data_IF_434535797470
#
_entry.id   IF_434535797470
#
_cell.length_a   1.000
_cell.length_b   1.000
_cell.length_c   1.000
_cell.angle_alpha   90.00
_cell.angle_beta   90.00
_cell.angle_gamma   90.00
#
_symmetry.space_group_name_H-M   'P 1'
#
loop_
_entity.id
_entity.type
_entity.pdbx_description
1 polymer ?
#
# COMPACT_ATOMS: atom_id res chain seq x y z
N UNK A 1 2.03 -9.11 -6.92
CA UNK A 1 2.26 -10.24 -6.01
C UNK A 1 3.22 -10.58 -6.15
N UNK A 2 3.64 -10.84 -7.32
CA UNK A 2 5.18 -10.53 -7.29
C UNK A 2 5.97 -9.55 -8.51
N UNK A 3 5.31 -9.99 -9.33
CA UNK A 3 5.10 -8.07 -10.45
C UNK A 3 4.07 -7.40 -10.52
N UNK A 4 3.83 -6.49 -11.04
CA UNK A 4 2.77 -5.75 -11.03
C UNK A 4 1.91 -6.03 -13.06
N UNK A 5 0.66 -5.82 -12.29
CA UNK A 5 -0.14 -6.03 -13.50
C UNK A 5 0.18 -4.61 -14.78
N UNK A 6 0.67 -3.40 -14.30
CA UNK A 6 0.94 -2.63 -14.74
C UNK A 6 2.49 -2.21 -14.61
N UNK A 7 2.89 -1.87 -16.06
CA UNK A 7 4.13 -1.92 -16.27
C UNK A 7 4.73 -0.44 -15.46
N UNK A 8 5.91 -0.89 -15.29
CA UNK A 8 6.10 0.50 -13.92
C UNK A 8 7.64 1.03 -15.03
N UNK A 9 8.11 2.37 -14.79
CA UNK A 9 9.25 2.97 -15.57
C UNK A 9 10.24 2.09 -15.03
N UNK A 10 11.52 2.17 -15.74
CA UNK A 10 12.64 0.65 -15.88
C UNK A 10 13.40 1.22 -14.67
N UNK A 11 13.50 2.74 -14.01
CA UNK A 11 14.47 3.31 -12.47
C UNK A 11 13.28 2.79 -11.30
N UNK A 12 12.23 2.99 -11.63
CA UNK A 12 11.70 2.45 -10.18
C UNK A 12 11.55 0.93 -10.46
N UNK A 13 11.70 -0.23 -11.68
CA UNK A 13 11.74 -1.28 -11.45
C UNK A 13 12.91 -1.71 -10.64
N UNK A 14 14.24 -0.90 -11.39
CA UNK A 14 15.19 -1.13 -10.54
C UNK A 14 15.46 -0.97 -9.41
N UNK A 15 14.57 0.25 -8.49
CA UNK A 15 14.71 0.26 -7.34
C UNK A 15 14.29 -0.81 -6.85
N UNK A 16 12.86 -1.55 -6.73
CA UNK A 16 12.36 -2.13 -6.23
C UNK A 16 13.43 -3.59 -6.44
N UNK A 17 13.61 -3.60 -7.66
CA UNK A 17 14.97 -5.16 -7.89
C UNK A 17 16.55 -4.94 -6.78
N UNK A 18 16.32 -3.68 -6.57
CA UNK A 18 17.47 -3.28 -5.64
C UNK A 18 17.32 -3.25 -4.19
N UNK A 19 15.83 -3.15 -3.93
CA UNK A 19 15.43 -3.59 -2.56
C UNK A 19 15.10 -4.34 -2.02
N UNK A 20 14.66 -5.39 -3.01
CA UNK A 20 14.10 -6.58 -2.80
C UNK A 20 15.67 -7.84 -2.41
N UNK A 21 16.70 -7.25 -3.65
CA UNK A 21 18.03 -8.29 -3.25
C UNK A 21 18.29 -7.23 -1.78
N UNK A 22 18.33 -6.04 -1.22
CA UNK A 22 19.15 -5.58 -0.26
C UNK A 22 18.57 -6.61 1.23
N UNK A 23 17.15 -6.46 0.98
CA UNK A 23 16.24 -7.15 1.99
C UNK A 23 16.57 -8.96 1.73
N UNK A 24 17.08 -9.42 1.06
CA UNK A 24 16.84 -10.51 0.61
C UNK A 24 15.70 -11.45 1.17
N UNK A 25 14.33 -10.74 0.38
CA UNK A 25 13.20 -10.89 0.15
C UNK A 25 12.06 -10.12 -0.96
N UNK A 26 11.20 -11.44 -1.24
CA UNK A 26 10.46 -11.15 -2.36
C UNK A 26 9.05 -9.66 -1.73
N UNK A 27 9.34 -8.72 -2.88
CA UNK A 27 8.35 -7.78 -2.75
C UNK A 27 6.91 -8.08 -3.34
N UNK A 28 5.80 -7.80 -2.57
CA UNK A 28 4.49 -8.05 -2.93
C UNK A 28 3.92 -6.98 -3.19
N UNK A 29 3.63 -6.25 -4.33
CA UNK A 29 2.79 -5.39 -5.02
C UNK A 29 1.42 -5.81 -4.97
N UNK A 30 0.31 -4.90 -4.25
CA UNK A 30 -0.58 -4.67 -4.51
C UNK A 30 -1.32 -3.43 -4.56
N UNK A 31 -2.67 -3.14 -4.66
CA UNK A 31 -3.56 -2.00 -4.59
C UNK A 31 -3.46 -1.77 -5.93
N UNK A 32 -3.76 -0.56 -6.36
CA UNK A 32 -4.00 0.06 -7.82
C UNK A 32 -3.06 -0.09 -8.64
N UNK A 33 -1.96 -0.61 -8.27
CA UNK A 33 -0.86 -1.12 -9.49
C UNK A 33 -1.40 -2.40 -9.75
N UNK A 34 -2.11 -3.27 -9.86
CA UNK A 34 -2.58 -4.49 -10.20
C UNK A 34 -3.86 -4.66 -10.60
N UNK A 35 -4.31 -3.37 -10.53
CA UNK A 35 -5.80 -2.99 -10.92
C UNK A 35 -5.82 -2.36 -12.65
N UNK A 36 -6.72 -1.71 -13.42
CA UNK A 36 -7.08 -1.37 -14.42
C UNK A 36 -7.18 0.21 -14.18
N UNK A 37 -7.20 0.83 -12.99
CA UNK A 37 -7.82 2.34 -12.48
C UNK A 37 -6.15 3.05 -12.32
N UNK A 38 -4.82 2.12 -12.59
CA UNK A 38 -3.87 2.51 -12.08
C UNK A 38 -3.48 3.61 -13.16
N UNK A 39 -2.87 4.86 -12.45
CA UNK A 39 -2.83 6.08 -13.26
C UNK A 39 -1.08 6.45 -13.13
N UNK A 40 -0.29 5.97 -14.05
CA UNK A 40 1.09 6.00 -13.67
C UNK A 40 1.65 8.05 -13.06
N UNK A 41 2.16 8.02 -12.78
CA UNK A 41 2.84 9.13 -11.91
C UNK A 41 2.16 10.14 -11.29
N UNK A 42 0.54 9.64 -11.02
CA UNK A 42 -0.39 9.98 -9.70
C UNK A 42 -0.58 8.93 -8.80
N UNK A 43 -0.51 7.48 -9.22
CA UNK A 43 -0.96 6.71 -8.18
C UNK A 43 0.42 5.91 -7.47
N UNK A 44 0.41 5.64 -5.99
CA UNK A 44 1.26 5.37 -5.36
C UNK A 44 1.31 4.22 -5.26
N UNK A 45 2.44 3.30 -5.94
CA UNK A 45 2.98 1.98 -5.53
C UNK A 45 2.62 1.19 -3.95
N UNK A 46 1.72 0.52 -3.87
CA UNK A 46 1.64 -0.98 -2.65
C UNK A 46 2.40 -1.44 -2.88
N UNK A 47 3.30 -1.46 -1.83
CA UNK A 47 4.16 -2.89 -1.54
C UNK A 47 4.18 -3.80 0.28
N UNK A 48 4.09 -5.04 0.17
CA UNK A 48 3.95 -5.51 1.44
C UNK A 48 5.49 -6.44 0.88
N UNK A 49 6.00 -6.23 2.56
CA UNK A 49 6.89 -7.22 2.92
C UNK A 49 6.97 -8.39 3.89
N UNK A 50 7.10 -9.29 4.08
CA UNK A 50 7.37 -10.13 4.67
C UNK A 50 8.41 -10.73 5.51
N UNK A 51 8.16 -10.93 6.33
CA UNK A 51 9.88 -10.86 7.43
C UNK A 51 9.63 -12.07 8.68
N UNK A 52 10.52 -12.48 9.37
CA UNK A 52 10.61 -13.29 10.29
C UNK A 52 10.92 -12.49 11.26
N UNK A 53 11.94 -11.22 11.18
CA UNK A 53 12.09 -10.22 11.68
C UNK A 53 11.99 -8.56 11.92
N UNK A 54 11.20 -8.26 11.78
CA UNK A 54 10.16 -6.79 11.71
C UNK A 54 10.62 -5.60 11.78
N UNK A 55 11.91 -5.58 12.95
CA UNK A 55 12.37 -4.92 13.31
C UNK A 55 13.63 -4.50 12.62
N UNK A 56 14.50 -5.83 12.43
CA UNK A 56 15.53 -5.60 11.74
C UNK A 56 15.52 -5.02 10.24
N UNK A 57 14.00 -5.85 9.60
CA UNK A 57 13.68 -5.15 8.35
C UNK A 57 13.43 -3.91 8.63
N UNK A 58 12.81 -3.14 9.41
CA UNK A 58 12.33 -1.79 9.53
C UNK A 58 14.03 -1.08 9.76
N UNK A 59 15.01 -1.46 9.88
CA UNK A 59 16.25 -0.99 10.30
C UNK A 59 17.08 -0.95 9.07
N UNK A 60 17.24 -2.24 8.24
CA UNK A 60 17.51 -2.54 6.59
C UNK A 60 17.12 -1.11 5.78
N UNK A 61 15.13 -0.96 6.20
CA UNK A 61 14.41 0.14 5.15
C UNK A 61 15.12 1.62 5.70
N UNK A 62 14.93 2.07 6.82
CA UNK A 62 16.05 2.93 7.13
C UNK A 62 17.14 3.44 6.70
N UNK A 63 18.12 2.68 6.22
CA UNK A 63 19.20 2.60 6.08
C UNK A 63 19.24 2.63 4.74
N UNK A 64 18.45 2.15 3.60
CA UNK A 64 18.26 2.05 2.23
C UNK A 64 17.56 3.48 1.63
N UNK A 65 16.17 3.64 2.62
CA UNK A 65 15.73 4.65 2.01
C UNK A 65 15.99 6.08 2.71
N UNK A 66 16.91 5.86 3.51
CA UNK A 66 17.35 7.16 4.14
C UNK A 66 16.17 7.85 4.48
N UNK A 67 15.64 7.08 5.50
CA UNK A 67 14.61 7.72 6.80
C UNK A 67 14.67 7.25 7.89
N UNK A 68 14.19 8.73 8.57
CA UNK A 68 14.03 8.54 10.59
C UNK A 68 13.02 6.93 10.82
N UNK A 69 13.09 6.37 12.13
CA UNK A 69 12.40 5.32 12.33
C UNK A 69 11.23 5.75 12.73
N UNK A 70 10.61 7.22 13.14
CA UNK A 70 9.68 7.64 13.17
C UNK A 70 8.80 7.92 12.14
N UNK A 71 9.10 7.51 11.04
CA UNK A 71 8.45 7.60 9.68
C UNK A 71 7.95 5.86 9.46
N UNK A 72 7.92 5.15 10.22
CA UNK A 72 7.47 3.72 10.24
C UNK A 72 6.13 3.97 11.50
N UNK A 73 5.02 3.89 10.86
CA UNK A 73 3.91 4.30 11.77
C UNK A 73 3.49 2.62 12.06
N UNK A 74 3.07 1.74 13.45
CA UNK A 74 2.38 0.46 13.30
C UNK A 74 0.90 0.59 12.63
N UNK A 75 0.33 -0.50 12.10
CA UNK A 75 -0.72 -0.77 11.84
C UNK A 75 -1.30 -2.07 12.38
N UNK A 76 -2.28 -1.88 12.62
CA UNK A 76 -3.78 -2.56 13.06
C UNK A 76 -4.29 -2.71 12.37
N UNK A 77 -4.77 -4.34 11.94
CA UNK A 77 -5.55 -4.58 10.54
C UNK A 77 -6.64 -5.63 11.23
N UNK A 78 -7.62 -5.43 11.51
CA UNK A 78 -8.92 -6.63 11.80
C UNK A 78 -9.50 -6.91 10.47
N UNK A 79 -8.69 -8.05 10.03
CA UNK A 79 -9.41 -8.65 8.85
C UNK A 79 -10.75 -8.94 8.81
N UNK A 80 -11.70 -8.37 8.03
CA UNK A 80 -13.14 -8.12 7.62
C UNK A 80 -13.76 -9.66 7.40
N UNK A 81 -12.91 -10.56 6.86
CA UNK A 81 -12.85 -12.30 6.59
C UNK A 81 -13.05 -13.53 7.51
N UNK A 82 -12.08 -12.95 8.75
CA UNK A 82 -12.19 -13.95 10.04
C UNK A 82 -12.05 -12.99 11.18
N UNK A 83 -12.26 -11.53 11.13
CA UNK A 83 -12.10 -11.32 12.41
C UNK A 83 -10.47 -11.14 12.83
N UNK A 84 -9.64 -11.86 12.81
CA UNK A 84 -8.20 -12.02 12.99
C UNK A 84 -7.78 -10.53 13.14
N UNK A 85 -6.67 -10.44 13.99
CA UNK A 85 -5.66 -9.02 14.26
C UNK A 85 -4.36 -9.11 13.42
N UNK A 86 -4.05 -8.50 12.53
CA UNK A 86 -2.59 -8.70 12.03
C UNK A 86 -2.09 -7.01 12.10
N UNK A 87 -0.86 -7.04 12.62
CA UNK A 87 -0.47 -6.74 13.21
C UNK A 87 1.12 -6.06 11.90
N UNK A 88 1.60 -4.68 12.04
CA UNK A 88 2.42 -4.56 11.15
C UNK A 88 3.13 -2.87 11.24
N UNK A 89 3.87 -2.96 10.30
CA UNK A 89 4.23 -1.63 10.42
C UNK A 89 4.32 -1.05 8.60
N UNK A 90 4.16 0.49 8.34
CA UNK A 90 4.22 0.77 7.37
C UNK A 90 4.46 2.40 7.07
N UNK A 91 5.52 2.26 5.63
CA UNK A 91 5.98 3.79 5.58
C UNK A 91 5.96 4.11 4.42
N UNK A 92 5.49 5.43 4.01
CA UNK A 92 5.25 6.24 3.39
C UNK A 92 6.43 6.72 2.60
N UNK A 93 7.23 6.22 1.15
CA UNK A 93 8.20 6.70 0.86
C UNK A 93 8.43 7.72 -0.84
N UNK A 94 8.82 8.62 -1.14
CA UNK A 94 8.37 9.68 -2.02
C UNK A 94 10.14 9.96 -2.68
N UNK A 95 10.64 9.47 -3.88
CA UNK A 95 11.75 9.98 -4.26
C UNK A 95 11.46 10.71 -5.51
N UNK A 96 12.06 12.15 -5.72
CA UNK A 96 11.59 13.06 -6.83
C UNK A 96 12.22 12.60 -7.95
N UNK A 97 13.04 12.24 -7.82
CA UNK A 97 14.09 11.96 -8.93
C UNK A 97 14.05 11.03 -9.98
N UNK A 98 13.36 9.75 -9.58
CA UNK A 98 13.05 8.82 -10.28
C UNK A 98 11.06 8.89 -10.33
N UNK A 99 10.73 9.78 -9.31
CA UNK A 99 8.97 10.10 -9.85
C UNK A 99 8.69 8.79 -9.16
N UNK A 100 8.83 8.38 -7.97
CA UNK A 100 8.62 7.13 -6.94
C UNK A 100 7.53 7.52 -6.04
N UNK A 101 6.53 7.36 -5.53
CA UNK A 101 5.79 7.27 -4.69
C UNK A 101 5.24 5.89 -4.22
N UNK A 102 6.01 5.23 -3.10
CA UNK A 102 5.81 4.46 -2.52
C UNK A 102 5.15 4.08 -1.14
N UNK A 103 4.27 3.05 -1.15
CA UNK A 103 3.95 2.72 0.48
C UNK A 103 4.61 0.96 0.26
N UNK A 104 5.35 0.86 1.35
CA UNK A 104 5.85 -0.16 2.16
C UNK A 104 5.32 -0.73 3.56
N UNK A 105 4.56 -1.70 3.53
CA UNK A 105 3.94 -2.24 4.65
C UNK A 105 4.38 -3.68 4.90
N UNK A 106 4.99 -3.61 6.65
CA UNK A 106 6.14 -5.23 6.77
C UNK A 106 5.11 -5.58 8.00
N UNK A 107 5.04 -7.08 7.54
CA UNK A 107 3.96 -7.86 8.47
C UNK A 107 5.15 -8.80 8.45
N UNK A 108 4.96 -9.62 9.57
CA UNK A 108 5.67 -11.14 10.06
C UNK A 108 4.94 -11.78 9.19
N UNK A 109 5.75 -12.79 8.71
CA UNK A 109 6.02 -13.86 7.89
C UNK A 109 4.10 -14.58 8.24
N UNK A 110 4.11 -14.67 9.70
CA UNK A 110 3.06 -15.53 9.91
C UNK A 110 1.61 -14.89 9.45
N UNK A 111 1.52 -13.82 9.29
CA UNK A 111 0.47 -13.25 8.66
C UNK A 111 0.31 -12.75 7.08
N UNK A 112 0.93 -13.55 6.32
CA UNK A 112 1.21 -13.81 4.76
C UNK A 112 0.11 -13.72 4.07
N UNK A 113 0.05 -15.26 4.54
CA UNK A 113 -1.20 -16.12 4.18
C UNK A 113 -2.83 -15.27 3.54
N UNK A 114 -3.05 -14.87 5.35
CA UNK A 114 -4.33 -13.95 5.20
C UNK A 114 -4.33 -12.56 4.79
N UNK A 115 -2.88 -11.69 4.67
CA UNK A 115 -2.84 -10.41 4.14
C UNK A 115 -3.16 -10.69 2.63
N UNK A 116 -2.18 -11.69 2.13
CA UNK A 116 -1.91 -11.98 0.39
C UNK A 116 -3.47 -12.49 -0.14
N UNK A 117 -4.37 -13.25 0.45
CA UNK A 117 -5.73 -13.56 0.40
C UNK A 117 -6.79 -12.22 0.64
N UNK A 118 -6.32 -11.13 1.40
CA UNK A 118 -7.39 -10.48 1.09
C UNK A 118 -6.29 -9.17 0.17
N UNK A 119 -5.71 -9.07 -0.15
CA UNK A 119 -5.15 -8.28 -1.49
C UNK A 119 -5.61 -9.02 -2.40
N UNK A 120 -5.19 -10.26 -2.93
CA UNK A 120 -5.85 -10.92 -3.58
C UNK A 120 -7.51 -10.63 -4.23
N UNK A 121 -8.47 -10.94 -3.45
CA UNK A 121 -9.60 -10.04 -3.70
C UNK A 121 -10.07 -9.06 -3.89
N UNK A 122 -8.91 -7.95 -3.41
CA UNK A 122 -9.33 -6.17 -3.90
C UNK A 122 -9.05 -6.12 -4.67
N UNK A 123 -7.92 -7.42 -5.81
CA UNK A 123 -6.88 -7.25 -7.12
C UNK A 123 -8.29 -7.22 -8.02
N UNK A 124 -8.53 -8.14 -7.72
CA UNK A 124 -10.12 -8.81 -8.85
C UNK A 124 -11.21 -8.21 -8.67
N UNK A 125 -10.98 -6.66 -9.54
CA UNK A 125 -12.81 -6.01 -9.19
C UNK A 125 -13.16 -6.47 -10.38
N UNK A 126 -15.01 -6.34 -9.80
CA UNK A 126 -15.67 -6.04 -11.25
C UNK A 126 -15.49 -5.18 -12.12
N UNK A 127 -15.88 -5.05 -13.34
CA UNK A 127 -15.68 -4.07 -14.19
C UNK A 127 -16.50 -2.66 -14.16
N UNK A 128 -17.60 -2.70 -13.54
CA UNK A 128 -18.30 -1.90 -13.33
C UNK A 128 -17.46 -0.76 -12.55
N UNK A 129 -17.21 -1.72 -11.09
CA UNK A 129 -16.17 -0.92 -10.43
C UNK A 129 -14.89 -0.26 -10.68
N UNK A 130 -14.36 -0.82 -11.65
CA UNK A 130 -13.21 -0.06 -12.32
C UNK A 130 -13.68 0.66 -13.35
N UNK A 131 -14.52 0.83 -13.87
CA UNK A 131 -14.56 2.36 -14.53
C UNK A 131 -15.69 2.87 -13.23
N UNK A 132 -15.78 2.97 -12.24
CA UNK A 132 -16.21 3.94 -11.25
C UNK A 132 -14.83 4.66 -10.99
N UNK A 133 -14.25 3.75 -10.17
CA UNK A 133 -13.13 4.09 -9.76
C UNK A 133 -11.78 5.09 -10.58
N UNK A 134 -11.84 4.49 -12.24
CA UNK A 134 -11.43 5.51 -12.96
C UNK A 134 -12.35 7.12 -13.46
N UNK A 135 -13.16 7.40 -13.48
CA UNK A 135 -14.33 8.24 -12.97
C UNK A 135 -13.99 8.90 -12.05
N UNK A 136 -13.79 8.60 -10.85
CA UNK A 136 -13.61 9.40 -9.51
C UNK A 136 -12.23 9.55 -9.61
N UNK A 137 -10.84 8.86 -10.39
CA UNK A 137 -9.77 9.81 -10.44
C UNK A 137 -9.65 10.57 -11.29
N UNK A 138 -10.45 10.69 -12.08
CA UNK A 138 -10.46 11.80 -13.54
C UNK A 138 -11.30 12.82 -12.54
N UNK A 139 -12.07 12.35 -11.85
CA UNK A 139 -12.91 14.25 -11.54
C UNK A 139 -11.68 14.71 -10.46
N UNK A 140 -10.49 14.04 -9.88
CA UNK A 140 -9.85 14.06 -8.98
C UNK A 140 -8.81 14.90 -9.13
N UNK A 141 -8.06 14.12 -10.29
CA UNK A 141 -6.78 14.76 -10.50
C UNK A 141 -6.47 15.28 -11.78
N UNK A 142 -7.51 15.20 -12.76
CA UNK A 142 -7.59 16.07 -13.65
C UNK A 142 -8.51 16.82 -13.64
N UNK A 143 -9.39 17.08 -13.33
CA UNK A 143 -10.84 17.84 -13.19
C UNK A 143 -10.71 18.62 -12.06
N UNK A 144 -9.79 18.17 -10.88
CA UNK A 144 -9.79 18.96 -9.56
C UNK A 144 -11.33 19.59 -8.85
N UNK A 145 -12.63 18.91 -9.76
CA UNK A 145 -13.48 19.26 -8.92
C UNK A 145 -14.16 18.52 -7.49
N UNK A 146 -13.44 17.70 -6.91
CA UNK A 146 -13.69 17.16 -5.36
C UNK A 146 -11.97 17.11 -4.56
N UNK A 147 -12.10 16.94 -3.49
CA UNK A 147 -11.17 17.49 -2.65
C UNK A 147 -10.82 15.96 -2.37
N UNK A 148 -9.76 15.58 -1.36
CA UNK A 148 -9.13 14.44 -0.76
C UNK A 148 -9.71 13.92 -0.59
N UNK A 149 -10.72 14.16 0.52
CA UNK A 149 -11.29 13.75 2.00
C UNK A 149 -12.73 13.07 0.72
N UNK A 150 -13.01 14.18 -0.39
CA UNK A 150 -14.38 13.09 -0.65
C UNK A 150 -14.03 12.26 -1.77
N UNK A 151 -12.42 12.12 -2.18
CA UNK A 151 -11.94 11.37 -3.55
C UNK A 151 -12.12 9.92 -2.34
N UNK A 152 -11.00 10.55 -1.77
CA UNK A 152 -11.43 8.62 -0.65
C UNK A 152 -12.11 8.36 -0.19
N UNK A 153 -13.35 9.08 0.25
CA UNK A 153 -14.60 8.07 0.90
C UNK A 153 -15.57 7.74 -0.27
N UNK A 154 -15.46 8.28 -1.40
CA UNK A 154 -16.09 7.92 -2.92
C UNK A 154 -15.32 6.62 -3.15
N UNK A 155 -14.15 6.74 -3.33
CA UNK A 155 -13.00 5.38 -3.71
C UNK A 155 -13.67 4.26 -2.79
N UNK A 156 -13.62 4.62 -1.38
CA UNK A 156 -13.37 3.13 -0.61
C UNK A 156 -14.76 2.76 -0.40
N UNK A 157 -15.72 4.29 -0.81
CA UNK A 157 -17.52 3.01 -0.81
C UNK A 157 -17.57 2.29 -1.32
N UNK A 158 -17.30 3.18 -2.98
CA UNK A 158 -16.97 2.16 -4.54
C UNK A 158 -16.46 0.61 -4.34
N UNK A 159 -15.39 0.72 -3.47
CA UNK A 159 -14.65 -1.00 -3.28
C UNK A 159 -15.64 -1.50 -2.65
N UNK A 160 -15.71 -1.23 -1.42
CA UNK A 160 -16.43 -1.75 -0.14
C UNK A 160 -17.69 -2.23 -0.81
N UNK A 161 -18.85 -1.63 -1.76
CA UNK A 161 -20.25 -2.12 -1.99
C UNK A 161 -19.86 -2.71 -3.30
N UNK A 162 -19.30 -2.38 -4.17
CA UNK A 162 -18.72 -3.15 -5.63
C UNK A 162 -17.81 -4.54 -5.21
N UNK A 163 -17.31 -4.88 -4.08
CA UNK A 163 -17.05 -6.70 -3.77
C UNK A 163 -17.67 -6.83 -2.98
N UNK A 164 -18.62 -6.14 -2.26
CA UNK A 164 -19.63 -6.95 -0.90
C UNK A 164 -18.79 -7.01 0.35
N UNK A 165 -17.80 -6.33 0.42
CA UNK A 165 -16.68 -7.18 1.57
C UNK A 165 -17.11 -6.23 2.60
N UNK A 166 -17.52 -6.66 3.73
CA UNK A 166 -17.70 -5.47 5.28
C UNK A 166 -16.79 -4.43 5.20
N UNK A 167 -16.52 -3.38 5.74
CA UNK A 167 -16.10 -1.98 6.51
C UNK A 167 -15.05 -2.73 7.04
N UNK A 168 -13.46 -2.92 6.73
CA UNK A 168 -12.21 -3.11 6.92
C UNK A 168 -11.78 -1.76 8.30
N UNK A 169 -11.65 -2.54 9.55
CA UNK A 169 -11.27 -1.47 10.27
C UNK A 169 -9.27 -1.46 10.55
N UNK A 170 -8.85 -0.97 9.78
CA UNK A 170 -7.56 -0.68 9.28
C UNK A 170 -7.23 0.67 10.48
N UNK A 171 -6.67 1.00 11.29
CA UNK A 171 -6.02 1.51 12.26
C UNK A 171 -4.48 2.21 11.94
N UNK A 172 -3.85 3.25 11.45
CA UNK A 172 -2.82 3.46 11.78
C UNK A 172 -2.30 4.05 13.09
N UNK A 173 -1.70 3.46 14.36
CA UNK A 173 -1.44 4.27 15.22
C UNK A 173 -0.54 4.78 15.22
N UNK A 174 -0.45 6.62 15.70
CA UNK A 174 0.64 7.07 16.10
C UNK A 174 1.45 7.08 16.81
N UNK A 175 2.59 6.92 16.77
CA UNK A 175 3.67 6.69 18.25
C UNK A 175 3.33 8.24 18.62
N UNK A 176 2.92 8.37 19.80
CA UNK A 176 2.82 9.66 20.26
C UNK A 176 3.92 10.38 20.56
N UNK A 177 4.13 10.91 19.75
CA UNK A 177 5.60 12.45 19.89
C UNK A 177 5.86 11.55 21.85
N UNK A 178 6.88 11.83 22.12
CA UNK A 178 7.39 11.64 23.08
C UNK A 178 7.80 12.81 23.22
N UNK A 179 7.04 13.99 24.03
CA UNK A 179 7.40 15.21 24.31
C UNK A 179 8.30 14.81 25.44
N UNK A 180 9.40 15.29 25.29
CA UNK A 180 10.69 14.87 26.34
C UNK A 180 11.76 13.98 25.77
N UNK A 181 12.71 14.43 25.56
CA UNK A 181 14.13 14.52 26.24
C UNK A 181 15.12 15.22 25.36
#
# INVERSE_FOLDING_TARGET
METTKNKLPDNVNDFFKKLSKYLDTKLMFYGSVQRSDYFPGSSDIDVDIFTDNVDSTIAKLQHFLNVKKKKFKRVVWRLSSTGKMVYGYKVMYENPDINLAAELSIYDNKYKKQVLEMHLKKTVVPFYVSIILYIIKKIYYDLHLINYDWYRYLKMKSLTLGLGMPEEQFLVLNVREDKDK
#
